data_IF_117680193274
#
_entry.id   IF_117680193274
#
_cell.length_a   1.000
_cell.length_b   1.000
_cell.length_c   1.000
_cell.angle_alpha   90.00
_cell.angle_beta   90.00
_cell.angle_gamma   90.00
#
_symmetry.space_group_name_H-M   'P 1'
#
loop_
_entity.id
_entity.type
_entity.pdbx_description
1 polymer ?
#
# COMPACT_ATOMS: atom_id res chain seq x y z
N UNK A 1 21.14 5.79 -10.36
CA UNK A 1 21.63 4.09 -10.20
C UNK A 1 20.29 3.97 -9.27
N UNK A 2 19.73 4.66 -7.87
CA UNK A 2 18.55 4.33 -7.60
C UNK A 2 17.18 4.47 -8.23
N UNK A 3 17.00 5.35 -9.19
CA UNK A 3 16.09 5.51 -10.01
C UNK A 3 15.48 4.89 -11.34
N UNK A 4 16.70 4.44 -11.51
CA UNK A 4 16.41 3.40 -12.38
C UNK A 4 15.90 1.85 -12.18
N UNK A 5 16.90 1.94 -11.00
CA UNK A 5 16.23 0.71 -10.08
C UNK A 5 14.70 0.59 -10.14
N UNK A 6 14.21 1.92 -8.97
CA UNK A 6 12.80 1.89 -8.87
C UNK A 6 11.97 1.75 -10.21
N UNK A 7 12.43 2.63 -11.19
CA UNK A 7 11.71 2.03 -12.45
C UNK A 7 11.32 0.71 -12.81
N UNK A 8 12.33 0.14 -13.08
CA UNK A 8 13.07 -1.70 -13.58
C UNK A 8 11.77 -2.38 -13.00
N UNK A 9 11.95 -2.09 -11.22
CA UNK A 9 10.89 -2.22 -10.45
C UNK A 9 9.71 -2.20 -10.24
N UNK A 10 9.30 -0.99 -10.34
CA UNK A 10 7.53 -0.68 -10.41
C UNK A 10 7.24 -1.40 -11.89
N UNK A 11 7.95 -1.05 -12.74
CA UNK A 11 7.27 -1.66 -13.81
C UNK A 11 7.55 -3.30 -14.19
N UNK A 12 7.92 -4.23 -13.56
CA UNK A 12 8.13 -5.38 -13.47
C UNK A 12 6.79 -6.03 -12.34
N UNK A 13 6.65 -5.06 -10.93
CA UNK A 13 5.41 -5.21 -9.96
C UNK A 13 4.36 -4.69 -10.57
N UNK A 14 4.05 -3.61 -11.58
CA UNK A 14 2.94 -3.45 -11.85
C UNK A 14 2.08 -4.39 -13.26
N UNK A 15 3.47 -4.62 -13.53
CA UNK A 15 3.01 -5.86 -14.78
C UNK A 15 2.70 -7.17 -14.17
N UNK A 16 3.08 -7.72 -12.97
CA UNK A 16 2.92 -8.72 -11.99
C UNK A 16 0.93 -8.84 -11.54
N UNK A 17 1.24 -7.89 -11.01
CA UNK A 17 -0.44 -7.31 -10.30
C UNK A 17 -1.14 -7.49 -11.53
N UNK A 18 -0.68 -6.41 -12.52
CA UNK A 18 -2.10 -6.41 -13.69
C UNK A 18 -2.20 -8.15 -14.31
N UNK A 19 -1.60 -8.47 -14.46
CA UNK A 19 -1.23 -10.25 -14.50
C UNK A 19 -2.40 -11.00 -13.83
N UNK A 20 -1.82 -10.36 -12.22
CA UNK A 20 -2.72 -11.26 -11.02
C UNK A 20 -3.84 -11.16 -11.87
N UNK A 21 -4.32 -9.84 -11.13
CA UNK A 21 -5.83 -9.61 -11.65
C UNK A 21 -6.85 -9.98 -12.86
N UNK A 22 -5.79 -9.68 -13.78
CA UNK A 22 -6.35 -10.43 -15.20
C UNK A 22 -6.69 -11.89 -15.22
N UNK A 23 -5.90 -12.98 -14.44
CA UNK A 23 -5.77 -14.01 -14.43
C UNK A 23 -7.21 -14.65 -12.76
N UNK A 24 -7.58 -13.50 -12.38
CA UNK A 24 -8.53 -13.96 -10.97
C UNK A 24 -7.75 -14.64 -10.01
N UNK A 25 -6.87 -14.26 -9.74
CA UNK A 25 -5.64 -14.36 -8.92
C UNK A 25 -5.44 -13.55 -8.38
N UNK A 26 -5.26 -13.67 -6.87
CA UNK A 26 -5.70 -12.24 -5.48
C UNK A 26 -4.17 -12.68 -4.63
N UNK A 27 -3.39 -13.41 -4.30
CA UNK A 27 -2.67 -13.29 -3.79
C UNK A 27 -1.49 -12.66 -3.43
N UNK A 28 -0.95 -11.69 -4.29
CA UNK A 28 -0.43 -10.48 -4.45
C UNK A 28 -0.85 -9.10 -3.61
N UNK A 29 -2.17 -9.01 -4.26
CA UNK A 29 -3.04 -7.64 -4.18
C UNK A 29 -3.46 -8.46 -2.88
N UNK A 30 -4.02 -9.24 -1.78
CA UNK A 30 -4.24 -9.78 -0.74
C UNK A 30 -2.87 -9.54 0.39
N UNK A 31 -1.94 -9.99 -0.04
CA UNK A 31 -0.45 -9.95 0.66
C UNK A 31 0.33 -8.20 1.24
N UNK A 32 -0.37 -7.44 -0.06
CA UNK A 32 0.26 -5.98 -0.18
C UNK A 32 -1.00 -5.24 0.95
N UNK A 33 -1.91 -5.65 0.64
CA UNK A 33 -3.11 -5.08 1.57
C UNK A 33 -2.79 -5.43 2.89
N UNK A 34 -2.51 -6.66 3.60
CA UNK A 34 -1.95 -7.05 5.05
C UNK A 34 -1.06 -6.35 4.99
N UNK A 35 0.01 -6.00 4.27
CA UNK A 35 1.37 -5.35 4.50
C UNK A 35 0.85 -3.91 5.05
N UNK A 36 0.31 -2.99 4.19
CA UNK A 36 -0.18 -2.01 4.39
C UNK A 36 -0.98 -1.96 5.58
N UNK A 37 -1.69 -2.92 6.49
CA UNK A 37 -2.09 -2.95 7.64
C UNK A 37 -1.46 -3.06 8.82
N UNK A 38 -0.57 -4.01 8.59
CA UNK A 38 0.56 -4.59 9.35
C UNK A 38 2.13 -3.08 9.86
N UNK A 39 1.81 -2.42 8.90
CA UNK A 39 2.77 -1.28 8.55
C UNK A 39 2.05 0.06 9.57
N UNK A 40 0.66 0.21 8.87
CA UNK A 40 -0.41 1.35 9.73
C UNK A 40 -0.46 0.72 11.44
N UNK A 41 -0.27 -0.30 11.79
CA UNK A 41 -0.41 -0.64 12.93
C UNK A 41 0.87 -0.95 13.66
N UNK A 42 2.11 -0.64 12.89
CA UNK A 42 3.22 -0.19 13.66
C UNK A 42 3.77 0.83 13.98
N UNK A 43 3.08 1.92 12.89
CA UNK A 43 3.05 3.08 13.45
C UNK A 43 2.24 3.72 14.34
N UNK A 44 1.44 2.97 14.88
CA UNK A 44 0.84 3.69 16.67
C UNK A 44 0.96 2.88 17.67
N UNK A 45 1.95 3.23 18.52
CA UNK A 45 2.19 2.65 19.82
C UNK A 45 1.10 2.57 20.78
N UNK A 46 0.69 1.58 21.21
CA UNK A 46 0.37 1.13 22.20
C UNK A 46 -1.35 1.41 22.28
N UNK A 47 -1.93 1.50 21.06
CA UNK A 47 -3.32 1.63 21.12
C UNK A 47 -4.15 0.55 20.64
N UNK A 48 -4.64 -0.62 21.32
CA UNK A 48 -5.16 -1.85 20.83
C UNK A 48 -6.29 -1.15 20.00
N UNK A 49 -7.10 -0.57 20.95
CA UNK A 49 -8.38 -0.42 20.52
C UNK A 49 -8.72 0.24 18.64
N UNK A 50 -7.43 1.04 18.07
CA UNK A 50 -6.82 1.52 16.55
C UNK A 50 -6.97 0.16 16.26
N UNK A 51 -5.96 -0.79 16.58
CA UNK A 51 -5.17 -1.91 15.91
C UNK A 51 -6.51 -2.56 15.28
N UNK A 52 -7.34 -2.77 16.19
CA UNK A 52 -8.57 -3.96 16.11
C UNK A 52 -9.39 -3.13 15.48
N UNK A 53 -9.75 -1.46 15.30
CA UNK A 53 -10.58 -0.96 14.34
C UNK A 53 -10.06 -1.02 13.27
N UNK A 54 -8.49 -1.09 12.29
CA UNK A 54 -7.99 -1.04 11.28
C UNK A 54 -8.19 -2.51 10.97
N UNK A 55 -7.84 -3.69 11.58
CA UNK A 55 -7.97 -5.07 11.48
C UNK A 55 -9.38 -5.42 11.26
N UNK A 56 -10.83 -4.73 11.61
CA UNK A 56 -11.71 -4.91 11.14
C UNK A 56 -12.22 -4.09 10.22
N UNK A 57 -11.95 -3.03 9.70
CA UNK A 57 -11.92 -2.04 8.53
C UNK A 57 -11.13 -2.59 7.42
N UNK A 58 -9.91 -2.99 7.54
CA UNK A 58 -9.41 -3.71 6.24
C UNK A 58 -8.73 -5.16 6.48
N UNK A 59 -9.63 -6.18 7.10
CA UNK A 59 -9.75 -7.29 7.38
C UNK A 59 -8.99 -8.24 5.88
N UNK A 60 -8.27 -8.60 6.02
CA UNK A 60 -7.43 -9.52 4.65
C UNK A 60 -8.34 -10.60 4.22
N UNK A 61 -9.26 -10.84 5.00
CA UNK A 61 -9.88 -12.71 4.91
C UNK A 61 -10.88 -12.02 4.14
N UNK A 62 -11.72 -10.84 4.97
CA UNK A 62 -12.76 -10.57 3.79
C UNK A 62 -12.62 -9.84 2.77
N UNK A 63 -10.99 -8.97 2.73
CA UNK A 63 -10.80 -8.49 1.37
C UNK A 63 -10.76 -9.48 0.51
N UNK A 64 -10.16 -10.49 0.48
CA UNK A 64 -10.11 -11.71 -0.32
C UNK A 64 -11.37 -12.75 -1.03
N UNK A 65 -12.19 -12.35 0.39
CA UNK A 65 -13.82 -13.01 -0.57
C UNK A 65 -14.19 -12.20 -1.21
N UNK A 66 -14.16 -10.64 -1.24
CA UNK A 66 -14.44 -9.84 -1.80
C UNK A 66 -14.51 -9.57 -3.72
N UNK A 67 -13.59 -10.01 -3.49
CA UNK A 67 -12.48 -10.28 -4.76
C UNK A 67 -13.03 -11.45 -5.72
N UNK A 68 -13.02 -12.54 -4.33
CA UNK A 68 -13.03 -13.55 -5.24
C UNK A 68 -14.28 -13.70 -5.78
N UNK A 69 -15.61 -13.37 -5.02
CA UNK A 69 -17.31 -13.71 -5.41
C UNK A 69 -17.19 -12.04 -6.12
N UNK A 70 -16.01 -11.39 -6.83
CA UNK A 70 -16.75 -10.21 -7.59
C UNK A 70 -17.81 -9.07 -7.00
N UNK A 71 -17.69 -9.10 -5.72
CA UNK A 71 -18.29 -8.18 -4.69
C UNK A 71 -17.76 -6.99 -4.69
N UNK A 72 -16.71 -6.90 -4.66
CA UNK A 72 -15.75 -5.53 -4.14
C UNK A 72 -15.71 -4.50 -5.80
N UNK A 73 -16.17 -3.73 -5.35
CA UNK A 73 -16.93 -2.07 -6.38
C UNK A 73 -15.55 -1.38 -6.22
N UNK A 74 -15.71 -0.31 -7.72
CA UNK A 74 -14.67 1.25 -7.57
C UNK A 74 -15.02 1.96 -6.28
N UNK A 75 -16.25 1.89 -6.05
CA UNK A 75 -16.64 2.45 -4.53
C UNK A 75 -15.74 1.78 -3.47
N UNK A 76 -15.61 0.75 -2.86
CA UNK A 76 -15.22 0.25 -2.00
C UNK A 76 -13.74 0.28 -2.11
N UNK A 77 -13.13 0.08 -3.17
CA UNK A 77 -11.74 0.76 -3.98
C UNK A 77 -10.83 2.29 -3.34
N UNK A 78 -11.96 3.17 -3.94
CA UNK A 78 -12.03 4.48 -3.44
C UNK A 78 -12.21 4.72 -1.65
N UNK A 79 -12.88 4.23 -1.15
CA UNK A 79 -13.21 3.97 0.44
C UNK A 79 -12.33 3.61 1.54
N UNK A 80 -11.66 2.15 0.58
CA UNK A 80 -10.25 1.89 1.06
C UNK A 80 -8.81 2.87 0.65
N UNK A 81 -8.89 3.20 -0.30
CA UNK A 81 -7.89 4.90 -0.83
C UNK A 81 -7.70 5.39 0.39
N UNK A 82 -9.36 6.38 0.90
CA UNK A 82 -9.72 7.33 1.52
C UNK A 82 -9.34 7.21 2.82
N UNK A 83 -9.69 5.92 3.56
CA UNK A 83 -9.24 5.79 4.52
C UNK A 83 -8.04 4.99 4.86
N UNK A 84 -7.20 4.48 4.55
CA UNK A 84 -5.62 4.40 4.26
C UNK A 84 -4.60 5.97 4.21
N UNK A 85 -5.16 6.62 3.37
CA UNK A 85 -4.94 8.08 3.29
C UNK A 85 -4.81 8.94 4.15
N UNK A 86 -6.00 8.51 5.13
CA UNK A 86 -6.25 9.49 6.18
C UNK A 86 -5.51 9.09 7.45
N UNK A 87 -5.30 7.93 7.61
CA UNK A 87 -4.02 6.87 8.24
C UNK A 87 -2.64 7.70 8.37
N UNK A 88 -2.58 7.86 7.20
CA UNK A 88 -0.93 7.96 6.85
C UNK A 88 -0.80 9.69 7.19
N UNK A 89 -2.03 10.41 6.72
CA UNK A 89 -1.94 11.80 7.12
C UNK A 89 -1.73 11.95 8.49
N UNK A 90 -3.27 11.31 9.86
CA UNK A 90 -2.83 11.04 10.74
C UNK A 90 -1.75 11.19 12.04
N UNK A 91 -1.12 10.35 11.10
CA UNK A 91 0.32 9.69 11.82
C UNK A 91 1.46 10.36 10.99
N UNK A 92 1.27 11.07 10.25
CA UNK A 92 2.40 11.69 9.67
C UNK A 92 2.26 13.32 9.94
N UNK A 93 3.94 14.30 9.96
CA UNK A 93 4.06 15.02 10.15
C UNK A 93 3.02 16.47 9.44
N UNK A 94 2.70 17.56 9.83
CA UNK A 94 2.62 18.30 9.30
C UNK A 94 2.93 18.95 7.99
N UNK A 95 4.06 18.70 7.99
CA UNK A 95 5.30 18.79 6.92
C UNK A 95 4.91 17.86 5.80
N UNK A 96 3.96 17.01 5.84
CA UNK A 96 4.26 16.18 4.34
C UNK A 96 2.66 16.29 4.17
N UNK A 97 1.62 17.01 4.85
CA UNK A 97 -0.04 17.29 4.52
C UNK A 97 -0.24 17.12 2.92
N UNK A 98 0.58 18.40 2.79
CA UNK A 98 0.39 18.46 0.91
C UNK A 98 1.25 17.46 0.09
N UNK A 99 2.02 16.87 0.87
CA UNK A 99 2.49 15.94 0.07
C UNK A 99 1.57 14.57 -0.66
N UNK A 100 1.01 14.46 0.88
CA UNK A 100 0.10 13.13 1.06
C UNK A 100 -1.36 13.34 0.32
N UNK A 101 -1.63 14.54 0.25
CA UNK A 101 -3.01 15.35 -0.25
C UNK A 101 -2.65 15.42 -1.94
N UNK A 102 -1.67 15.81 -2.54
CA UNK A 102 -1.53 15.84 -3.92
C UNK A 102 -1.29 14.39 -4.45
N UNK A 103 -0.75 13.38 -3.95
CA UNK A 103 -0.94 11.89 -4.16
C UNK A 103 -1.80 11.08 -4.24
N UNK A 104 -3.01 11.77 -3.29
CA UNK A 104 -4.47 11.22 -3.06
C UNK A 104 -5.16 11.68 -4.28
N UNK A 105 -5.31 13.09 -4.65
CA UNK A 105 -5.80 13.80 -5.44
C UNK A 105 -5.37 13.24 -6.83
N UNK A 106 -4.25 12.88 -6.75
CA UNK A 106 -3.57 12.06 -8.23
C UNK A 106 -4.20 10.87 -8.80
N UNK A 107 -4.68 10.37 -7.16
CA UNK A 107 -4.96 8.56 -7.44
C UNK A 107 -6.68 8.72 -8.34
N UNK A 108 -7.56 9.86 -7.44
CA UNK A 108 -8.66 10.07 -7.45
C UNK A 108 -9.22 10.76 -9.15
N UNK A 109 -7.74 11.94 -9.52
CA UNK A 109 -8.05 12.34 -10.52
C UNK A 109 -7.74 11.01 -11.75
N UNK A 110 -6.59 9.85 -11.32
CA UNK A 110 -6.63 8.63 -12.62
C UNK A 110 -7.85 7.91 -12.32
N UNK A 111 -8.66 7.94 -11.49
CA UNK A 111 -9.99 7.00 -10.89
C UNK A 111 -11.03 7.99 -12.07
N UNK A 112 -11.49 9.38 -12.24
CA UNK A 112 -12.16 10.02 -12.78
C UNK A 112 -11.72 9.98 -14.45
N UNK A 113 -10.84 9.91 -14.73
CA UNK A 113 -10.08 10.00 -16.03
C UNK A 113 -10.73 8.32 -16.63
N UNK A 114 -11.13 7.31 -15.52
CA UNK A 114 -11.47 6.18 -16.26
C UNK A 114 -9.97 4.86 -16.70
N UNK A 115 -8.94 5.47 -15.43
CA UNK A 115 -7.79 4.32 -15.86
C UNK A 115 -8.37 2.96 -15.13
N UNK A 116 -7.87 2.22 -15.48
CA UNK A 116 -8.24 0.57 -15.09
C UNK A 116 -7.46 0.51 -13.67
N UNK A 117 -8.54 -0.58 -12.74
CA UNK A 117 -8.12 -0.93 -11.83
C UNK A 117 -6.66 -2.04 -12.23
N UNK A 118 -6.60 -2.73 -13.09
CA UNK A 118 -4.70 -2.47 -13.50
C UNK A 118 -4.12 -2.13 -13.06
N UNK A 119 -4.35 -0.89 -13.41
CA UNK A 119 -2.95 0.36 -13.10
C UNK A 119 -3.14 1.30 -11.84
N UNK A 120 -4.27 1.12 -11.56
CA UNK A 120 -4.76 2.18 -10.31
C UNK A 120 -4.37 1.80 -8.89
N UNK A 121 -4.49 -0.04 -8.75
CA UNK A 121 -4.19 -0.70 -7.75
C UNK A 121 -2.80 -0.76 -7.41
N UNK A 122 -1.56 -0.82 -8.39
CA UNK A 122 -0.01 -0.73 -8.06
C UNK A 122 -0.19 0.27 -8.31
N UNK A 123 -0.56 1.41 -8.66
CA UNK A 123 -0.36 2.97 -8.40
C UNK A 123 -0.64 3.61 -6.80
N UNK A 124 -1.77 3.19 -6.47
CA UNK A 124 -2.19 3.20 -5.23
C UNK A 124 -0.91 2.50 -4.12
N UNK A 125 -0.98 1.17 -4.03
CA UNK A 125 0.22 0.30 -3.57
C UNK A 125 1.17 1.06 -3.24
N UNK A 126 2.13 1.26 -4.60
CA UNK A 126 3.16 1.69 -4.57
C UNK A 126 3.35 3.35 -3.74
N UNK A 127 2.34 3.96 -3.93
CA UNK A 127 1.90 5.40 -3.39
C UNK A 127 1.87 5.25 -1.80
N UNK A 128 1.46 4.79 -1.57
CA UNK A 128 1.17 4.03 0.08
C UNK A 128 2.11 3.56 0.93
N UNK A 129 3.15 3.10 0.42
CA UNK A 129 4.24 2.22 0.47
C UNK A 129 5.22 3.56 0.08
N UNK A 130 5.78 4.38 -0.19
CA UNK A 130 6.55 5.27 -0.36
C UNK A 130 5.70 6.25 1.33
N UNK A 131 4.97 6.74 1.23
CA UNK A 131 4.59 7.46 2.75
C UNK A 131 4.79 6.84 3.82
N UNK A 132 4.35 5.47 3.78
CA UNK A 132 4.76 4.51 4.67
C UNK A 132 6.08 4.32 5.54
N UNK A 133 6.73 4.52 4.27
CA UNK A 133 8.44 4.60 4.50
C UNK A 133 9.23 5.76 4.74
N UNK A 134 8.27 6.70 4.42
CA UNK A 134 8.95 8.26 5.16
C UNK A 134 8.31 8.53 6.45
N UNK A 135 6.98 8.03 6.66
CA UNK A 135 6.62 7.89 8.33
C UNK A 135 7.39 7.23 9.42
N UNK A 136 8.04 5.66 8.13
CA UNK A 136 8.29 5.05 9.99
C UNK A 136 10.39 5.32 9.70
N UNK A 137 10.47 6.06 8.91
CA UNK A 137 11.94 7.13 9.22
C UNK A 137 11.80 8.38 9.91
N UNK A 138 10.73 8.48 9.68
CA UNK A 138 10.30 10.18 10.50
C UNK A 138 10.11 9.71 11.94
N UNK A 139 9.66 8.53 12.47
CA UNK A 139 9.09 7.62 13.83
C UNK A 139 10.65 7.45 14.44
N UNK A 140 11.60 7.34 13.02
CA UNK A 140 12.90 6.76 14.16
C UNK A 140 12.95 4.99 14.06
N UNK A 141 11.70 4.64 13.35
CA UNK A 141 11.74 3.13 13.41
C UNK A 141 12.32 2.91 12.06
N UNK A 142 13.47 1.88 12.57
CA UNK A 142 14.88 1.31 11.85
C UNK A 142 14.25 0.42 10.73
N UNK A 143 13.20 1.12 9.62
CA UNK A 143 12.99 0.26 8.62
C UNK A 143 14.34 -0.37 7.78
N UNK A 144 14.96 0.45 7.53
CA UNK A 144 16.13 -0.03 6.61
C UNK A 144 16.91 -0.66 6.86
N UNK A 145 17.50 -1.39 8.15
CA UNK A 145 17.53 -2.16 8.78
C UNK A 145 17.39 -3.66 8.32
N UNK A 146 15.77 -3.99 8.49
CA UNK A 146 15.36 -5.57 8.30
C UNK A 146 15.59 -5.42 6.95
N UNK A 147 14.73 -4.79 5.86
CA UNK A 147 14.74 -4.76 4.82
C UNK A 147 16.36 -4.60 4.26
N UNK A 148 16.97 -3.97 4.14
CA UNK A 148 18.60 -4.21 3.63
C UNK A 148 19.05 -5.38 4.15
N UNK A 149 18.65 -6.20 5.34
CA UNK A 149 19.38 -7.14 5.98
C UNK A 149 18.49 -8.16 5.42
N UNK A 150 17.10 -8.46 4.87
CA UNK A 150 16.54 -9.36 4.09
C UNK A 150 16.99 -9.56 2.99
N UNK A 151 17.24 -8.30 1.97
CA UNK A 151 17.90 -8.42 0.90
C UNK A 151 19.38 -8.78 0.88
N UNK A 152 20.38 -8.74 1.82
CA UNK A 152 21.51 -9.05 2.12
C UNK A 152 21.77 -10.53 1.95
N UNK A 153 20.60 -11.04 2.77
CA UNK A 153 20.59 -13.05 2.55
C UNK A 153 20.55 -13.49 1.43
N UNK A 154 19.27 -12.96 0.81
CA UNK A 154 18.99 -13.35 -0.31
C UNK A 154 20.32 -13.01 -1.62
N UNK A 155 20.99 -11.87 -1.50
CA UNK A 155 21.89 -12.05 -2.37
C UNK A 155 23.24 -12.79 -2.15
N UNK A 156 23.61 -12.78 -0.80
CA UNK A 156 24.90 -13.60 -0.12
C UNK A 156 24.64 -15.47 -0.63
N UNK A 157 23.63 -15.28 -1.50
CA UNK A 157 23.43 -16.86 -1.51
C UNK A 157 23.05 -17.48 -2.84
N UNK A 158 23.38 -16.64 -3.38
CA UNK A 158 24.08 -17.13 -5.12
C UNK A 158 25.88 -17.12 -4.56
#
# INVERSE_FOLDING_TARGET
>A
MEEQIKTTYYKAWTDLIEEELNDNKFDIVCKLHREIVIRICRCIPSRSDLHDQIAEKMDPVLFRQQLENKVYTGEEFLNMIQYVYTWIKNLSSPARDKDIENSLNELLKHMNDGVTFGKLVPEFVLKVHQHLDDLETDLGRDVTKKFKEFVKEKLNTQ
#
